data_IF_400233460262
#
_entry.id   IF_400233460262
#
_cell.length_a   1.000
_cell.length_b   1.000
_cell.length_c   1.000
_cell.angle_alpha   90.00
_cell.angle_beta   90.00
_cell.angle_gamma   90.00
#
_symmetry.space_group_name_H-M   'P 1'
#
loop_
_entity.id
_entity.type
_entity.pdbx_description
1 polymer ?
#
# COMPACT_ATOMS: atom_id res chain seq x y z
N UNK A 1 -3.73 -15.63 11.20
CA UNK A 1 -3.50 -15.92 10.42
C UNK A 1 -2.53 -14.43 10.22
N UNK A 2 -1.24 -14.80 9.54
CA UNK A 2 -0.24 -14.04 9.32
C UNK A 2 -0.48 -13.08 7.83
N UNK A 3 -0.57 -11.53 8.20
CA UNK A 3 -0.78 -10.68 6.95
C UNK A 3 0.63 -10.85 5.55
N UNK A 4 1.36 -10.79 6.45
CA UNK A 4 2.51 -10.27 5.13
C UNK A 4 2.65 -12.18 4.77
N UNK A 5 2.50 -12.92 5.03
CA UNK A 5 2.55 -14.18 4.56
C UNK A 5 1.70 -14.38 3.65
N UNK A 6 0.41 -14.30 4.13
CA UNK A 6 -1.23 -14.07 3.30
C UNK A 6 -0.27 -13.46 2.07
N UNK A 7 -0.22 -12.11 1.83
CA UNK A 7 -0.09 -11.37 0.91
C UNK A 7 1.32 -11.69 -0.27
N UNK A 8 2.17 -12.19 0.86
CA UNK A 8 3.42 -13.04 -0.10
C UNK A 8 2.81 -13.73 -1.38
N UNK A 9 2.18 -15.19 -0.75
CA UNK A 9 1.28 -16.08 -1.50
C UNK A 9 0.61 -15.53 -2.21
N UNK A 10 -0.26 -14.74 -2.52
CA UNK A 10 -1.09 -14.09 -3.16
C UNK A 10 -0.49 -13.44 -4.43
N UNK A 11 0.50 -12.83 -4.37
CA UNK A 11 1.00 -11.61 -5.09
C UNK A 11 2.21 -12.03 -5.57
N UNK A 12 2.98 -13.44 -5.29
CA UNK A 12 3.89 -14.07 -6.10
C UNK A 12 3.96 -14.11 -7.51
N UNK A 13 4.59 -14.27 -8.40
CA UNK A 13 4.59 -14.04 -10.05
C UNK A 13 3.73 -13.18 -10.43
N UNK A 14 3.28 -12.04 -9.85
CA UNK A 14 2.77 -10.77 -10.49
C UNK A 14 3.93 -10.12 -11.60
N UNK A 15 5.12 -9.99 -11.23
CA UNK A 15 5.89 -9.65 -11.80
C UNK A 15 6.37 -10.50 -13.06
N UNK A 16 6.11 -11.96 -13.04
CA UNK A 16 6.15 -12.89 -14.39
C UNK A 16 5.25 -12.86 -15.37
N UNK A 17 3.99 -12.21 -14.99
CA UNK A 17 2.95 -11.97 -15.79
C UNK A 17 3.37 -11.40 -16.93
N UNK A 18 3.38 -11.83 -18.28
CA UNK A 18 3.41 -11.34 -19.43
C UNK A 18 2.30 -10.02 -19.92
N UNK A 19 2.32 -9.28 -18.63
CA UNK A 19 1.52 -7.55 -18.84
C UNK A 19 2.14 -6.78 -19.04
N UNK A 20 2.02 -5.44 -19.45
CA UNK A 20 2.92 -3.98 -19.36
C UNK A 20 2.39 -3.72 -18.19
N UNK A 21 4.43 -3.25 -17.36
CA UNK A 21 4.41 -2.83 -16.02
C UNK A 21 3.50 -2.20 -15.42
N UNK A 22 2.83 -0.79 -16.30
CA UNK A 22 1.83 -0.28 -15.77
C UNK A 22 0.67 -1.20 -15.00
N UNK A 23 0.37 -1.86 -15.44
CA UNK A 23 -0.80 -3.10 -15.47
C UNK A 23 -0.72 -3.45 -14.11
N UNK A 24 0.67 -4.10 -13.97
CA UNK A 24 1.37 -4.59 -12.91
C UNK A 24 0.90 -3.79 -11.50
N UNK A 25 1.47 -2.47 -11.95
CA UNK A 25 1.51 -1.73 -10.45
C UNK A 25 0.00 -1.45 -10.29
N UNK A 26 -0.79 -1.47 -10.97
CA UNK A 26 -2.43 -1.15 -11.12
C UNK A 26 -2.60 -2.09 -10.28
N UNK A 27 -2.68 -3.69 -10.88
CA UNK A 27 -2.96 -4.53 -9.46
C UNK A 27 -2.68 -4.63 -8.11
N UNK A 28 -0.84 -4.23 -8.50
CA UNK A 28 -0.32 -4.34 -7.00
C UNK A 28 -1.37 -3.13 -6.07
N UNK A 29 -1.07 -2.46 -6.57
CA UNK A 29 -2.05 -0.89 -5.44
C UNK A 29 -3.02 -1.21 -5.33
N UNK A 30 -4.14 -1.50 -6.05
CA UNK A 30 -5.75 -1.74 -5.51
C UNK A 30 -5.62 -2.91 -4.37
N UNK A 31 -4.80 -4.21 -5.03
CA UNK A 31 -4.94 -5.59 -4.21
C UNK A 31 -4.20 -5.44 -2.88
N UNK A 32 -3.12 -4.25 -2.87
CA UNK A 32 -2.63 -4.39 -1.18
C UNK A 32 -3.36 -3.12 -0.61
N UNK A 33 -3.69 -2.33 -1.75
CA UNK A 33 -4.57 -1.07 -0.89
C UNK A 33 -6.18 -2.07 -0.14
N UNK A 34 -6.84 -2.92 -0.40
CA UNK A 34 -7.67 -3.34 0.00
C UNK A 34 -7.46 -4.38 0.93
N UNK A 35 -5.99 -5.48 1.09
CA UNK A 35 -5.64 -5.49 1.95
C UNK A 35 -5.25 -5.08 3.59
N UNK A 36 -4.64 -3.46 3.24
CA UNK A 36 -4.59 -3.01 4.47
C UNK A 36 -5.45 -2.60 4.89
N UNK A 37 -6.67 -2.35 4.21
CA UNK A 37 -8.27 -1.59 4.48
C UNK A 37 -8.37 -2.97 5.46
N UNK A 38 -8.26 -4.09 4.82
CA UNK A 38 -8.96 -5.58 5.31
C UNK A 38 -8.28 -5.62 6.93
N UNK A 39 -7.38 -5.17 7.07
CA UNK A 39 -6.07 -5.41 8.35
C UNK A 39 -6.64 -4.20 8.92
N UNK A 40 -6.82 -3.04 8.61
CA UNK A 40 -7.65 -2.26 9.28
C UNK A 40 -8.67 -1.76 9.99
N UNK A 41 -9.26 -3.11 9.95
CA UNK A 41 -10.69 -3.27 10.83
C UNK A 41 -10.67 -3.19 11.88
N UNK A 42 -9.45 -3.99 12.19
CA UNK A 42 -9.10 -4.16 13.75
C UNK A 42 -9.00 -3.46 14.67
N UNK A 43 -9.90 -3.38 15.67
CA UNK A 43 -9.88 -1.91 16.73
C UNK A 43 -8.50 -1.65 17.79
N UNK A 44 -7.26 -1.90 17.10
CA UNK A 44 -6.17 -1.67 17.44
C UNK A 44 -5.25 -0.33 17.25
N UNK A 45 -5.50 0.60 17.60
CA UNK A 45 -4.69 2.13 16.96
C UNK A 45 -3.40 1.54 17.06
N UNK A 46 -2.60 2.46 15.76
CA UNK A 46 -1.23 2.41 15.57
C UNK A 46 -0.89 0.96 15.51
N UNK A 47 -1.62 -0.30 16.07
CA UNK A 47 -0.83 -1.67 15.68
C UNK A 47 -0.84 -1.69 13.92
N UNK A 48 -1.68 -1.15 13.13
CA UNK A 48 -1.59 -1.22 11.71
C UNK A 48 -0.09 -0.78 11.21
N UNK A 49 0.46 0.18 11.92
CA UNK A 49 2.00 0.41 11.57
C UNK A 49 3.02 -0.86 11.31
N UNK A 50 2.48 -1.20 12.38
CA UNK A 50 4.12 -2.86 12.50
C UNK A 50 3.06 -3.89 11.50
N UNK A 51 2.25 -3.44 11.10
CA UNK A 51 1.83 -5.00 10.02
C UNK A 51 1.33 -4.21 9.09
N UNK A 52 0.85 -2.77 8.45
CA UNK A 52 0.95 -2.38 7.28
C UNK A 52 2.22 -2.12 6.60
N UNK A 53 3.39 -1.73 7.38
CA UNK A 53 4.79 -1.05 6.88
C UNK A 53 5.44 -2.67 6.27
N UNK A 54 5.52 -3.88 6.73
CA UNK A 54 6.13 -4.85 6.11
C UNK A 54 5.41 -5.01 5.00
N UNK A 55 3.79 -5.03 5.04
CA UNK A 55 3.02 -5.23 4.07
C UNK A 55 3.43 -3.74 2.59
N UNK A 56 3.55 -2.63 3.24
CA UNK A 56 3.68 -1.64 2.00
C UNK A 56 5.72 -1.69 1.51
N UNK A 57 6.07 -2.40 2.24
CA UNK A 57 7.36 -2.54 2.01
C UNK A 57 7.52 -3.38 0.58
N UNK A 58 7.04 -4.67 0.84
CA UNK A 58 6.76 -5.75 -0.09
C UNK A 58 6.26 -5.28 -1.00
N UNK A 59 5.22 -4.38 -1.22
CA UNK A 59 4.42 -3.58 -1.94
C UNK A 59 5.50 -3.08 -2.72
N UNK A 60 6.63 -2.29 -2.36
CA UNK A 60 7.11 -1.35 -3.12
C UNK A 60 8.28 -2.08 -3.28
N UNK A 61 8.93 -2.97 -3.35
CA UNK A 61 9.83 -4.12 -3.85
C UNK A 61 9.29 -5.01 -4.85
N UNK A 62 8.14 -5.09 -5.25
CA UNK A 62 7.39 -5.60 -6.37
C UNK A 62 7.07 -4.62 -7.08
N UNK A 63 6.70 -3.33 -7.15
CA UNK A 63 6.30 -2.51 -8.01
C UNK A 63 8.35 -1.88 -8.73
N UNK A 64 9.27 -1.71 -7.55
CA UNK A 64 10.30 -1.48 -8.64
C UNK A 64 10.67 -2.26 -9.39
N UNK A 65 10.62 -4.14 -9.03
CA UNK A 65 10.91 -4.82 -9.71
C UNK A 65 10.08 -5.02 -11.04
N UNK A 66 8.48 -4.56 -10.78
CA UNK A 66 7.93 -4.31 -12.03
C UNK A 66 8.68 -3.29 -12.81
N UNK A 67 9.04 -2.66 -12.38
CA UNK A 67 9.80 -0.91 -13.17
C UNK A 67 11.28 -1.39 -13.44
N UNK A 68 12.05 -2.04 -13.27
CA UNK A 68 13.27 -2.51 -13.67
C UNK A 68 13.97 -1.68 -12.99
N UNK A 69 14.04 -1.21 -11.39
CA UNK A 69 14.74 -0.38 -11.05
C UNK A 69 15.92 -1.32 -10.19
N UNK A 70 17.02 -1.26 -10.40
CA UNK A 70 18.13 -2.52 -9.88
C UNK A 70 18.50 -1.75 -8.35
N UNK A 71 17.86 -2.72 -7.76
CA UNK A 71 18.41 -2.29 -6.17
C UNK A 71 18.80 -3.39 -5.51
N UNK A 72 19.72 -2.98 -4.11
CA UNK A 72 19.87 -4.30 -3.20
C UNK A 72 18.81 -4.11 -1.97
N UNK A 73 18.71 -5.13 -1.66
CA UNK A 73 17.28 -5.13 -0.28
C UNK A 73 17.79 -3.85 0.78
N UNK A 74 19.01 -3.91 0.99
CA UNK A 74 18.81 -2.53 2.01
C UNK A 74 18.74 -1.43 1.43
N UNK A 75 18.86 -0.95 0.18
CA UNK A 75 18.76 0.35 -0.20
C UNK A 75 17.62 0.40 -0.60
N UNK A 76 16.62 -0.65 -1.62
CA UNK A 76 15.49 -0.53 -1.57
C UNK A 76 14.55 -0.16 0.04
N UNK A 77 14.51 -0.72 0.81
CA UNK A 77 14.27 -0.59 2.08
C UNK A 77 14.34 1.10 2.74
N UNK A 78 15.30 1.09 2.58
CA UNK A 78 15.97 2.13 2.79
C UNK A 78 15.20 3.50 2.35
N UNK A 79 15.00 3.47 0.97
CA UNK A 79 14.25 4.47 0.22
C UNK A 79 12.88 4.59 0.38
N UNK A 80 12.11 3.13 0.42
CA UNK A 80 10.81 3.16 1.15
C UNK A 80 10.26 3.89 2.16
N UNK A 81 11.18 3.19 3.13
CA UNK A 81 11.55 3.66 4.50
C UNK A 81 11.38 5.10 4.78
N UNK A 82 11.90 5.69 3.52
CA UNK A 82 11.91 6.95 3.30
C UNK A 82 10.73 7.79 3.37
N UNK A 83 9.61 6.96 1.86
CA UNK A 83 9.07 7.29 1.10
C UNK A 83 7.37 7.46 1.92
N UNK A 84 7.07 6.13 2.76
CA UNK A 84 6.30 5.70 3.88
C UNK A 84 6.57 7.03 4.98
N UNK A 85 7.89 6.99 5.43
CA UNK A 85 7.83 7.80 6.45
C UNK A 85 7.34 9.32 5.98
N UNK A 86 7.88 9.89 5.06
CA UNK A 86 7.13 11.09 4.82
C UNK A 86 5.40 11.49 4.78
N UNK A 87 5.01 9.89 3.98
CA UNK A 87 3.34 9.80 3.78
C UNK A 87 2.88 9.87 5.29
N UNK A 88 4.10 8.92 6.22
CA UNK A 88 3.39 8.97 7.17
C UNK A 88 3.03 10.31 8.43
N UNK A 89 4.27 11.06 8.02
CA UNK A 89 4.18 12.27 8.49
C UNK A 89 2.97 13.20 8.15
N UNK A 90 2.55 13.12 6.84
CA UNK A 90 1.48 14.09 6.07
C UNK A 90 0.09 12.91 6.58
N UNK A 91 0.14 11.90 6.79
CA UNK A 91 -1.03 11.09 7.53
C UNK A 91 -0.95 11.04 9.24
N UNK A 92 0.32 11.69 10.01
CA UNK A 92 -0.34 11.99 11.01
C UNK A 92 -0.75 13.49 11.42
N UNK A 93 -0.38 13.99 10.69
CA UNK A 93 -0.92 16.16 10.65
C UNK A 93 -2.34 15.94 10.35
N UNK A 94 -2.78 15.38 9.48
CA UNK A 94 -4.19 15.31 8.99
C UNK A 94 -5.35 14.14 10.05
N UNK A 95 -4.36 13.38 10.38
CA UNK A 95 -5.43 12.49 11.72
C UNK A 95 -5.72 13.41 13.20
N UNK A 96 -4.20 13.90 13.56
CA UNK A 96 -4.59 15.55 14.40
C UNK A 96 -5.09 16.35 14.43
N UNK A 97 -5.36 16.76 13.19
CA UNK A 97 -6.16 18.20 12.74
C UNK A 97 -7.57 17.09 12.56
N UNK A 98 -7.81 16.08 12.36
CA UNK A 98 -9.19 15.48 12.43
C UNK A 98 -9.48 15.04 13.13
N UNK A 99 -8.47 14.31 14.42
CA UNK A 99 -9.37 13.52 15.90
C UNK A 99 -9.85 14.79 16.71
N UNK A 100 -9.16 15.87 16.24
CA UNK A 100 -10.38 17.22 17.07
C UNK A 100 -11.24 17.57 16.78
N UNK A 101 -11.92 17.29 15.86
CA UNK A 101 -13.28 17.74 15.23
C UNK A 101 -14.01 16.60 15.40
N UNK A 102 -13.99 14.79 15.37
CA UNK A 102 -14.61 13.89 15.40
C UNK A 102 -13.91 12.74 15.98
N UNK A 103 -14.18 12.99 17.36
CA UNK A 103 -14.11 11.79 18.17
C UNK A 103 -14.99 11.15 17.65
N UNK A 104 -14.95 9.41 18.01
CA UNK A 104 -15.89 8.33 17.68
C UNK A 104 -16.37 7.80 16.62
N UNK A 105 -15.91 7.90 15.63
CA UNK A 105 -16.23 7.27 14.21
C UNK A 105 -15.46 6.26 13.36
N UNK A 106 -14.61 5.73 14.67
CA UNK A 106 -13.23 5.14 14.23
C UNK A 106 -13.35 4.53 13.44
N UNK A 107 -14.26 3.39 12.94
CA UNK A 107 -14.35 1.76 12.46
C UNK A 107 -14.92 1.96 11.20
N UNK A 108 -15.96 3.04 11.19
CA UNK A 108 -16.63 2.71 9.40
C UNK A 108 -15.95 3.76 8.47
N UNK A 109 -14.77 5.13 8.97
CA UNK A 109 -14.62 5.71 8.21
C UNK A 109 -13.06 5.42 8.11
N UNK A 110 -12.28 4.08 8.68
CA UNK A 110 -11.20 4.07 8.38
C UNK A 110 -10.55 2.49 7.16
N UNK A 111 -12.05 2.33 6.82
CA UNK A 111 -11.68 1.76 5.59
C UNK A 111 -11.40 2.28 4.35
N UNK A 112 -12.46 3.45 3.71
CA UNK A 112 -11.64 4.13 2.32
C UNK A 112 -10.52 4.72 3.07
N UNK A 113 -10.67 5.32 4.38
CA UNK A 113 -9.42 6.06 4.61
C UNK A 113 -7.89 5.49 4.37
N UNK A 114 -7.51 4.09 4.80
CA UNK A 114 -6.75 3.15 4.61
C UNK A 114 -6.30 2.91 3.13
N UNK A 115 -7.44 2.48 2.42
CA UNK A 115 -7.24 2.08 0.63
C UNK A 115 -6.58 3.17 0.68
N UNK A 116 -7.66 4.09 0.34
CA UNK A 116 -6.53 5.35 -0.72
C UNK A 116 -5.79 6.10 0.09
N UNK A 117 -4.98 6.26 1.38
CA UNK A 117 -3.41 6.44 1.76
C UNK A 117 -2.28 5.40 1.31
N UNK A 118 -2.84 3.53 1.25
CA UNK A 118 -2.17 2.95 0.50
C UNK A 118 -1.74 3.00 -0.70
N UNK A 119 -2.96 3.28 -1.39
CA UNK A 119 -2.86 3.10 -3.03
C UNK A 119 -1.93 4.99 -3.22
N UNK A 120 -2.00 5.99 -2.66
CA UNK A 120 -1.49 7.04 -2.79
C UNK A 120 0.15 7.01 -2.21
N UNK A 121 0.71 5.85 -1.15
CA UNK A 121 1.74 5.53 -1.19
C UNK A 121 1.82 5.01 -2.14
N UNK A 122 2.21 4.10 -2.62
CA UNK A 122 2.21 3.10 -3.64
C UNK A 122 2.57 3.65 -4.93
N UNK A 123 1.74 4.64 -5.37
CA UNK A 123 1.52 5.49 -6.20
C UNK A 123 2.39 6.62 -6.39
N UNK A 124 3.05 6.70 -5.10
CA UNK A 124 4.53 7.36 -5.03
C UNK A 124 5.28 6.21 -5.00
N UNK A 125 5.87 5.62 -4.72
CA UNK A 125 6.60 4.43 -4.63
C UNK A 125 7.09 4.31 -6.30
N UNK A 126 5.55 4.33 -7.41
CA UNK A 126 6.16 4.06 -8.53
C UNK A 126 6.44 5.30 -9.20
N UNK A 127 5.89 5.99 -8.82
CA UNK A 127 6.58 7.70 -9.51
C UNK A 127 8.07 7.96 -8.83
N UNK A 128 8.38 7.07 -7.98
CA UNK A 128 9.72 7.49 -7.33
C UNK A 128 10.36 6.49 -8.44
N UNK A 129 10.54 5.09 -8.82
CA UNK A 129 11.06 4.32 -9.15
C UNK A 129 11.36 4.40 -10.76
N UNK A 130 10.23 5.23 -11.41
CA UNK A 130 9.98 5.54 -12.84
C UNK A 130 11.09 6.76 -12.86
N UNK A 131 11.23 7.79 -12.15
CA UNK A 131 11.71 8.83 -11.86
C UNK A 131 13.50 8.61 -11.87
N UNK A 132 13.33 6.99 -11.26
CA UNK A 132 14.73 6.86 -10.92
C UNK A 132 15.27 5.85 -11.86
N UNK A 133 14.71 5.20 -12.69
CA UNK A 133 15.29 4.52 -13.69
C UNK A 133 15.22 5.55 -15.15
N UNK A 134 14.67 6.77 -14.88
CA UNK A 134 15.11 7.49 -15.89
C UNK A 134 16.01 8.28 -15.57
N UNK A 135 16.76 8.32 -14.62
CA UNK A 135 18.20 9.13 -14.29
C UNK A 135 17.77 10.47 -13.22
N UNK A 136 16.10 11.49 -13.22
CA UNK A 136 15.57 11.63 -12.33
C UNK A 136 16.17 12.12 -11.24
N UNK A 137 15.99 13.42 -10.58
CA UNK A 137 16.23 13.55 -9.47
C UNK A 137 14.98 14.10 -8.83
N UNK A 138 14.21 13.79 -8.03
CA UNK A 138 12.74 13.93 -7.00
C UNK A 138 13.50 15.03 -5.82
N UNK A 139 12.67 15.42 -5.83
CA UNK A 139 12.70 16.76 -4.32
C UNK A 139 11.63 15.78 -3.26
N UNK A 140 11.62 16.64 -2.33
CA UNK A 140 10.32 15.96 -0.91
C UNK A 140 9.27 16.30 -1.67
N UNK A 141 9.39 17.96 -2.25
CA UNK A 141 8.15 18.94 -2.39
C UNK A 141 7.48 17.88 -3.80
N UNK A 142 8.50 17.58 -4.53
CA UNK A 142 7.78 16.33 -5.72
C UNK A 142 6.71 15.22 -4.88
N UNK A 143 7.50 14.82 -4.30
CA UNK A 143 6.40 13.39 -3.69
C UNK A 143 5.57 13.71 -2.66
N UNK A 144 4.83 14.82 -2.02
CA UNK A 144 4.34 15.69 -1.89
C UNK A 144 3.23 15.90 -2.17
N UNK A 145 3.73 16.38 -3.41
CA UNK A 145 2.47 16.59 -4.78
C UNK A 145 2.13 15.26 -5.78
N UNK A 146 2.95 14.60 -5.53
CA UNK A 146 2.57 12.88 -5.78
C UNK A 146 1.84 12.47 -4.78
N UNK A 147 1.74 12.47 -3.72
CA UNK A 147 0.84 12.23 -3.19
C UNK A 147 -0.53 12.79 -2.68
N UNK A 148 -0.42 13.93 -2.83
CA UNK A 148 -1.57 14.77 -2.82
C UNK A 148 -2.45 14.85 -3.70
N UNK A 149 -2.01 14.42 -5.28
CA UNK A 149 -2.42 13.86 -6.47
C UNK A 149 -3.37 12.62 -6.37
N UNK A 150 -2.64 11.62 -5.65
CA UNK A 150 -2.68 10.05 -5.69
C UNK A 150 -3.61 10.30 -5.11
N UNK A 151 -3.82 11.08 -3.56
CA UNK A 151 -5.12 10.47 -2.96
C UNK A 151 -6.18 11.27 -3.46
N UNK A 152 -6.36 12.30 -4.03
CA UNK A 152 -7.63 13.07 -5.34
C UNK A 152 -8.23 12.30 -5.81
N UNK A 153 -6.88 11.36 -7.14
CA UNK A 153 -7.15 10.59 -7.88
C UNK A 153 -7.58 9.58 -7.17
N UNK A 154 -7.45 8.56 -6.35
CA UNK A 154 -7.45 7.21 -5.25
C UNK A 154 -9.07 7.65 -4.92
N UNK A 155 -9.41 8.88 -4.43
CA UNK A 155 -10.96 9.79 -4.02
C UNK A 155 -12.09 9.71 -5.27
N UNK A 156 -11.61 10.00 -6.50
CA UNK A 156 -12.11 10.51 -7.88
C UNK A 156 -12.53 8.83 -7.98
N UNK A 157 -11.54 7.86 -8.28
CA UNK A 157 -12.20 6.68 -9.44
C UNK A 157 -12.17 5.57 -8.50
N UNK A 158 -11.86 5.61 -7.39
CA UNK A 158 -12.88 4.55 -6.03
C UNK A 158 -14.14 5.09 -5.43
N UNK A 159 -15.18 4.53 -5.92
CA UNK A 159 -16.59 5.10 -5.22
C UNK A 159 -16.01 3.85 -3.47
N UNK A 160 -16.85 5.06 -2.56
CA UNK A 160 -16.82 4.40 -1.03
C UNK A 160 -17.04 2.72 -1.41
N UNK A 161 -18.21 2.55 -2.05
CA UNK A 161 -18.66 0.79 -2.26
C UNK A 161 -18.13 0.32 -3.30
N UNK A 162 -17.30 0.59 -3.84
CA UNK A 162 -16.58 -0.11 -4.52
C UNK A 162 -14.78 -0.33 -3.51
N UNK A 163 -14.66 0.41 -2.78
CA UNK A 163 -13.50 0.44 -1.92
C UNK A 163 -14.06 -0.71 -0.95
N UNK A 164 -15.07 -0.75 -0.19
CA UNK A 164 -16.18 -1.77 0.38
C UNK A 164 -15.83 -2.96 0.14
N UNK A 165 -16.48 -3.23 -0.77
CA UNK A 165 -16.36 -4.64 -2.05
C UNK A 165 -15.21 -5.18 -2.13
N UNK A 166 -13.97 -4.52 -2.15
CA UNK A 166 -12.95 -5.16 -2.35
C UNK A 166 -12.46 -5.16 -1.25
N UNK A 167 -12.40 -4.22 -0.44
CA UNK A 167 -12.17 -4.88 1.03
C UNK A 167 -12.53 -6.28 2.06
N UNK A 168 -13.89 -6.24 1.90
CA UNK A 168 -14.62 -7.13 2.07
C UNK A 168 -14.31 -8.72 1.39
N UNK A 169 -13.65 -8.62 -0.47
CA UNK A 169 -13.21 -9.57 -0.77
C UNK A 169 -11.75 -10.02 -0.14
N UNK A 170 -10.77 -9.40 0.08
CA UNK A 170 -9.55 -9.37 0.66
C UNK A 170 -10.13 -10.09 2.17
N UNK A 171 -11.03 -9.57 2.50
CA UNK A 171 -11.26 -9.96 3.90
C UNK A 171 -11.27 -11.28 4.06
N UNK A 172 -12.29 -11.84 3.12
CA UNK A 172 -13.11 -13.16 3.16
C UNK A 172 -11.87 -13.86 2.95
N UNK A 173 -10.82 -13.72 1.52
CA UNK A 173 -10.13 -14.42 1.39
C UNK A 173 -9.22 -14.82 2.81
N UNK A 174 -8.60 -13.45 3.25
CA UNK A 174 -8.02 -13.78 4.42
C UNK A 174 -8.53 -14.60 5.50
N UNK A 175 -9.76 -14.63 5.84
CA UNK A 175 -10.19 -15.47 6.67
C UNK A 175 -10.71 -16.80 6.16
N UNK A 176 -10.29 -17.40 4.69
CA UNK A 176 -10.53 -18.62 4.49
C UNK A 176 -9.19 -19.33 3.94
N UNK A 177 -8.19 -18.55 4.36
CA UNK A 177 -6.85 -18.93 3.56
C UNK A 177 -5.94 -19.73 4.63
N UNK A 178 -5.97 -20.91 3.93
CA UNK A 178 -5.17 -22.09 4.71
C UNK A 178 -3.88 -22.04 3.98
N UNK A 179 -2.52 -21.60 4.51
CA UNK A 179 -1.24 -21.86 4.14
C UNK A 179 -0.94 -23.08 3.84
N UNK A 180 -0.56 -22.98 2.33
CA UNK A 180 0.13 -24.45 1.98
C UNK A 180 1.01 -24.58 2.65
N UNK A 181 0.82 -25.60 3.36
CA UNK A 181 2.14 -26.42 4.36
C UNK A 181 2.91 -27.07 2.88
N UNK A 182 4.26 -26.34 2.77
CA UNK A 182 5.35 -26.93 2.01
C UNK A 182 5.48 -28.09 3.16
N UNK A 183 5.35 -29.51 2.42
CA UNK A 183 5.82 -30.46 3.12
C UNK A 183 7.12 -30.64 3.19
N UNK A 184 8.07 -30.95 4.43
CA UNK A 184 9.08 -30.86 4.36
C UNK A 184 9.67 -31.92 3.57
N UNK A 185 10.51 -31.76 2.40
CA UNK A 185 11.17 -32.96 1.63
C UNK A 185 12.14 -32.67 2.41
#
# INVERSE_FOLDING_TARGET
MDPLKFVKDNTYGINELNIPPDQKVDKLLIRFSAICAAVAVQPIPFADIFILTPIQLYMGTLIAEARGYKFTMSQIYKEILGLIGLAYLAQQTAIGLYKTVLPFLGAITTIPLVFVLTYAIGKVMNYYFVAKTEGKKLTKEDLVKAFKQARKDAKKNFSKEEIKKKTNEARQEMKNYKPQAKEFV
#
